data_IF_194346032107
#
_entry.id   IF_194346032107
#
_cell.length_a   1.000
_cell.length_b   1.000
_cell.length_c   1.000
_cell.angle_alpha   90.00
_cell.angle_beta   90.00
_cell.angle_gamma   90.00
#
_symmetry.space_group_name_H-M   'P 1'
#
loop_
_entity.id
_entity.type
_entity.pdbx_description
1 polymer ?
#
# COMPACT_ATOMS: atom_id res chain seq x y z
N UNK A 1 -5.96 -1.86 -10.00
CA UNK A 1 -6.45 -0.88 -9.20
C UNK A 1 -5.89 0.31 -8.93
N UNK A 2 -6.40 1.61 -8.59
CA UNK A 2 -5.64 2.55 -8.95
C UNK A 2 -5.89 3.61 -7.72
N UNK A 3 -5.72 4.08 -6.69
CA UNK A 3 -5.99 4.50 -5.36
C UNK A 3 -5.18 6.50 -5.93
N UNK A 4 -6.16 7.46 -5.68
CA UNK A 4 -5.47 9.07 -5.57
C UNK A 4 -5.20 9.43 -4.72
N UNK A 5 -5.39 8.52 -2.91
CA UNK A 5 -5.36 9.49 -1.74
C UNK A 5 -4.31 8.31 -1.08
N UNK A 6 -3.10 8.65 -0.95
CA UNK A 6 -2.32 8.26 -0.07
C UNK A 6 -2.39 8.13 1.62
N UNK A 7 -1.98 7.10 2.28
CA UNK A 7 -1.88 7.07 4.25
C UNK A 7 -0.46 7.82 4.25
N UNK A 8 -0.18 8.61 4.85
CA UNK A 8 1.03 8.54 5.62
C UNK A 8 1.65 8.56 6.83
N UNK A 9 2.16 7.12 7.15
CA UNK A 9 1.63 6.89 8.43
C UNK A 9 3.33 7.52 8.78
N UNK A 10 3.44 7.97 10.25
CA UNK A 10 4.59 8.01 10.76
C UNK A 10 5.14 7.35 11.61
N UNK A 11 6.17 6.44 11.50
CA UNK A 11 6.92 5.61 12.96
C UNK A 11 7.86 5.87 14.04
N UNK A 12 7.70 7.29 13.25
CA UNK A 12 8.99 7.80 14.62
C UNK A 12 8.88 8.06 15.96
N UNK A 13 9.50 7.90 17.14
CA UNK A 13 9.89 7.71 18.35
C UNK A 13 8.64 9.07 18.87
N UNK A 14 7.81 10.10 17.87
CA UNK A 14 6.92 11.25 18.55
C UNK A 14 5.84 10.62 18.47
N UNK A 15 4.79 11.50 18.12
CA UNK A 15 2.91 11.11 18.14
C UNK A 15 3.23 9.95 17.33
N UNK A 16 2.56 8.96 16.64
CA UNK A 16 2.34 8.72 15.72
C UNK A 16 0.88 9.65 14.97
N UNK A 17 0.78 10.39 13.75
CA UNK A 17 0.37 10.94 13.15
C UNK A 17 0.27 10.30 11.69
N UNK A 18 -1.20 10.01 11.49
CA UNK A 18 -1.63 9.42 9.93
C UNK A 18 -2.36 10.57 9.40
N UNK A 19 -1.64 11.16 7.86
CA UNK A 19 -1.95 11.74 7.74
C UNK A 19 -2.27 11.40 6.18
N UNK A 20 -3.65 11.76 5.58
CA UNK A 20 -4.33 11.55 4.13
C UNK A 20 -3.84 12.57 3.24
N UNK A 21 -3.10 12.30 2.55
CA UNK A 21 -2.66 13.32 1.15
C UNK A 21 -3.21 13.15 -0.47
N UNK A 22 -3.70 14.10 -0.78
CA UNK A 22 -3.93 13.54 -2.62
C UNK A 22 -2.75 13.38 -2.56
N UNK A 23 -2.89 12.43 -4.31
CA UNK A 23 -1.63 12.48 -5.29
C UNK A 23 -1.49 13.45 -6.40
N UNK A 24 -0.68 14.00 -6.66
CA UNK A 24 -0.10 15.16 -7.23
C UNK A 24 0.78 14.68 -8.42
N UNK A 25 1.36 16.15 -9.37
CA UNK A 25 2.06 15.81 -10.21
C UNK A 25 3.46 15.10 -9.98
N UNK A 26 3.89 15.03 -8.78
CA UNK A 26 5.24 14.86 -8.35
C UNK A 26 4.69 13.38 -7.64
N UNK A 27 3.98 13.13 -6.90
CA UNK A 27 3.47 11.67 -6.42
C UNK A 27 2.18 11.07 -7.39
N UNK A 28 2.70 10.53 -7.68
CA UNK A 28 1.74 9.60 -8.83
C UNK A 28 0.49 8.66 -7.51
N UNK A 29 -0.42 8.23 -8.18
CA UNK A 29 -1.65 7.34 -7.73
C UNK A 29 -0.90 5.91 -7.52
N UNK A 30 -1.08 5.40 -6.63
CA UNK A 30 -0.81 4.21 -6.15
C UNK A 30 -1.83 2.91 -7.09
N UNK A 31 -1.00 2.33 -7.64
CA UNK A 31 -1.29 1.25 -8.55
C UNK A 31 -1.27 0.06 -7.75
N UNK A 32 -2.16 -1.13 -8.08
CA UNK A 32 -1.85 -2.34 -7.78
C UNK A 32 -2.70 -3.72 -9.06
N UNK A 33 -1.86 -4.43 -9.13
CA UNK A 33 -1.98 -5.38 -10.04
C UNK A 33 -2.73 -6.99 -8.59
N UNK A 34 -3.05 -7.55 -8.84
CA UNK A 34 -3.70 -8.87 -8.47
C UNK A 34 -4.00 -9.83 -9.66
N UNK A 35 -3.26 -10.95 -9.46
CA UNK A 35 -3.53 -11.75 -9.65
C UNK A 35 -4.05 -13.18 -8.72
N UNK A 36 -4.56 -14.21 -8.94
CA UNK A 36 -5.80 -15.35 -8.15
C UNK A 36 -5.78 -16.17 -8.62
N UNK A 37 -5.23 -17.51 -8.47
CA UNK A 37 -5.96 -18.77 -8.82
C UNK A 37 -6.58 -19.69 -7.43
N UNK A 38 -7.84 -20.11 -8.02
CA UNK A 38 -8.10 -20.88 -7.21
C UNK A 38 -8.77 -22.79 -7.84
N UNK A 39 -9.09 -23.12 -6.49
CA UNK A 39 -9.51 -24.70 -6.97
C UNK A 39 -10.36 -24.89 -6.45
N UNK A 40 -11.69 -25.42 -6.61
CA UNK A 40 -12.70 -26.26 -5.94
C UNK A 40 -13.05 -27.36 -5.93
N UNK A 41 -13.28 -28.11 -4.65
CA UNK A 41 -13.61 -29.54 -5.26
C UNK A 41 -14.36 -29.91 -4.21
N UNK A 42 -15.61 -30.27 -4.72
CA UNK A 42 -16.79 -31.25 -3.55
C UNK A 42 -16.23 -33.01 -4.20
N UNK A 43 -16.06 -33.36 -2.63
CA UNK A 43 -14.96 -34.67 -2.64
C UNK A 43 -16.48 -35.47 -2.42
N UNK A 44 -17.45 -35.12 -1.81
CA UNK A 44 -18.75 -36.06 -0.97
C UNK A 44 -20.05 -34.70 -0.97
N UNK A 45 -21.13 -35.15 -1.30
CA UNK A 45 -22.14 -34.01 -0.73
C UNK A 45 -21.92 -33.20 0.18
N UNK A 46 -21.38 -33.76 1.47
CA UNK A 46 -21.33 -33.38 3.19
C UNK A 46 -19.78 -32.73 2.68
N UNK A 47 -18.46 -33.06 2.05
CA UNK A 47 -17.45 -32.40 2.30
C UNK A 47 -17.04 -31.47 1.01
N UNK A 48 -16.74 -30.67 0.79
CA UNK A 48 -16.28 -29.51 -0.05
C UNK A 48 -14.68 -29.02 0.57
N UNK A 49 -13.56 -28.84 -0.86
CA UNK A 49 -12.74 -28.27 -0.38
C UNK A 49 -12.57 -27.66 -1.38
N UNK A 50 -11.64 -25.81 -0.76
CA UNK A 50 -11.54 -25.08 -1.65
C UNK A 50 -9.63 -24.66 -1.51
N UNK A 51 -8.92 -24.29 -2.35
CA UNK A 51 -7.86 -23.31 -2.37
C UNK A 51 -7.62 -22.54 -3.20
N UNK A 52 -7.10 -21.48 -2.72
CA UNK A 52 -6.95 -20.26 -3.13
C UNK A 52 -5.49 -20.37 -2.83
N UNK A 53 -5.16 -18.94 -4.33
CA UNK A 53 -4.00 -18.28 -4.07
C UNK A 53 -3.24 -16.92 -4.80
N UNK A 54 -2.89 -15.86 -4.09
CA UNK A 54 -2.68 -15.01 -5.29
C UNK A 54 -1.35 -14.06 -5.12
N UNK A 55 -0.83 -13.42 -5.27
CA UNK A 55 0.32 -12.67 -5.98
C UNK A 55 -0.81 -11.06 -6.28
N UNK A 56 -0.24 -10.35 -5.83
CA UNK A 56 -0.51 -8.99 -5.62
C UNK A 56 0.56 -7.80 -5.31
N UNK A 57 1.24 -7.08 -6.35
CA UNK A 57 1.92 -6.25 -6.88
C UNK A 57 1.74 -4.60 -6.48
N UNK A 58 2.14 -3.67 -6.10
CA UNK A 58 1.70 -2.23 -5.53
C UNK A 58 2.89 -1.86 -5.76
N UNK A 59 2.34 -0.60 -7.14
CA UNK A 59 3.34 0.53 -7.68
C UNK A 59 3.06 1.85 -7.18
N UNK A 60 4.20 2.65 -6.83
CA UNK A 60 3.74 4.38 -5.81
C UNK A 60 3.41 3.81 -4.22
N UNK A 61 3.27 3.39 -3.79
CA UNK A 61 3.78 3.39 -2.27
C UNK A 61 4.22 4.17 -1.81
N UNK A 62 3.69 4.90 -0.99
CA UNK A 62 4.24 6.35 -0.38
C UNK A 62 4.71 6.00 1.09
N UNK A 63 6.09 6.61 1.49
CA UNK A 63 6.75 6.51 2.86
C UNK A 63 7.29 7.70 3.24
N UNK A 64 7.64 8.24 4.50
CA UNK A 64 8.44 9.61 4.97
C UNK A 64 9.40 9.22 4.63
N UNK A 65 10.81 9.98 3.81
CA UNK A 65 11.86 9.74 3.69
C UNK A 65 12.41 10.18 5.16
N UNK A 66 13.96 8.81 4.80
CA UNK A 66 14.16 8.56 6.32
C UNK A 66 15.03 10.17 6.71
N UNK A 67 14.71 10.74 7.99
CA UNK A 67 14.84 11.74 9.11
C UNK A 67 13.51 12.68 8.92
N UNK A 68 13.07 12.63 8.00
CA UNK A 68 12.14 13.47 8.24
C UNK A 68 10.85 13.00 8.52
N UNK A 69 9.69 14.42 8.99
CA UNK A 69 8.68 13.60 9.84
C UNK A 69 7.81 14.93 9.59
N UNK A 70 6.59 14.62 10.06
CA UNK A 70 5.30 15.87 9.76
C UNK A 70 5.75 17.26 11.11
N UNK A 71 6.98 16.88 11.57
CA UNK A 71 6.99 18.04 12.52
C UNK A 71 7.70 19.56 11.92
N UNK A 72 8.71 18.98 11.06
CA UNK A 72 9.68 19.81 9.70
C UNK A 72 9.20 20.20 9.07
N UNK A 73 8.13 22.04 9.53
CA UNK A 73 7.19 22.64 8.69
C UNK A 73 7.60 23.26 7.47
N UNK A 74 9.14 23.57 7.12
CA UNK A 74 10.04 24.54 6.38
C UNK A 74 10.00 24.29 4.79
N UNK A 75 9.67 23.01 4.61
CA UNK A 75 9.53 22.22 3.13
C UNK A 75 7.97 21.83 2.51
N UNK A 76 8.23 21.74 1.33
CA UNK A 76 6.65 20.79 0.83
C UNK A 76 6.71 19.49 1.22
N UNK A 77 5.65 19.21 1.51
CA UNK A 77 5.30 18.01 2.31
C UNK A 77 5.23 16.65 0.89
N UNK A 78 5.05 17.38 -0.41
CA UNK A 78 6.03 16.62 -1.50
C UNK A 78 6.77 15.96 -1.57
N UNK A 79 8.25 17.29 -1.25
CA UNK A 79 9.32 16.37 -1.22
C UNK A 79 9.95 15.24 0.31
N UNK A 80 9.34 15.36 1.48
CA UNK A 80 9.60 14.86 2.43
C UNK A 80 8.82 12.97 2.01
N UNK A 81 8.75 12.75 0.75
CA UNK A 81 8.46 11.79 0.55
C UNK A 81 9.08 10.45 -0.52
N UNK A 82 9.06 9.40 -0.35
CA UNK A 82 9.92 8.96 -1.35
C UNK A 82 8.55 7.47 -1.77
N UNK A 83 8.73 7.20 -2.44
CA UNK A 83 7.97 6.16 -3.45
C UNK A 83 8.45 5.14 -3.80
N UNK A 84 7.96 3.90 -3.52
CA UNK A 84 8.29 2.23 -3.57
C UNK A 84 7.36 1.52 -4.12
N UNK A 85 7.80 0.07 -4.63
CA UNK A 85 7.20 -1.08 -4.82
C UNK A 85 7.10 -1.97 -3.76
N UNK A 86 5.34 -2.48 -3.60
CA UNK A 86 5.18 -3.43 -2.55
C UNK A 86 4.68 -4.39 -3.48
N UNK A 87 5.07 -6.00 -2.65
CA UNK A 87 4.21 -7.14 -2.60
C UNK A 87 3.78 -7.89 -1.94
N UNK A 88 2.58 -8.51 -1.83
CA UNK A 88 2.08 -9.60 -1.45
C UNK A 88 1.36 -10.89 -2.00
N UNK A 89 1.47 -11.81 -1.14
CA UNK A 89 1.29 -13.23 -1.50
C UNK A 89 0.57 -14.30 -0.62
N UNK A 90 -0.38 -14.87 -0.90
CA UNK A 90 -0.91 -15.79 -0.12
C UNK A 90 -1.76 -17.08 -0.69
#
# INVERSE_FOLDING_TARGET
MTQAIHLLSNGNVGLPTDIWVPSTKIIQPETSDIFSAGLKKTISPQLKASVEAYYKRLNHVVSFTEGDGIMDVNQNWEHKITSGKGRAMG
#
